data_IF_694820216384
#
_entry.id   IF_694820216384
#
_cell.length_a   1.000
_cell.length_b   1.000
_cell.length_c   1.000
_cell.angle_alpha   90.00
_cell.angle_beta   90.00
_cell.angle_gamma   90.00
#
_symmetry.space_group_name_H-M   'P 1'
#
loop_
_entity.id
_entity.type
_entity.pdbx_description
1 polymer ?
#
# COMPACT_ATOMS: atom_id res chain seq x y z
N UNK A 1 -18.27 17.66 1.22
CA UNK A 1 -17.87 16.67 0.93
C UNK A 1 -16.32 17.07 2.00
N UNK A 2 -15.71 16.03 2.54
CA UNK A 2 -14.50 16.45 3.30
C UNK A 2 -13.61 15.23 3.45
N UNK A 3 -12.06 15.23 2.87
CA UNK A 3 -11.21 14.67 2.33
C UNK A 3 -10.43 14.15 4.12
N UNK A 4 -10.39 13.17 3.86
CA UNK A 4 -9.72 12.22 5.25
C UNK A 4 -8.30 12.17 4.40
N UNK A 5 -6.86 12.48 4.22
CA UNK A 5 -5.58 12.17 3.72
C UNK A 5 -4.82 11.24 4.81
N UNK A 6 -4.49 9.97 4.16
CA UNK A 6 -3.51 9.77 5.01
C UNK A 6 -1.97 9.65 4.20
N UNK A 7 -1.41 10.33 3.94
CA UNK A 7 -0.42 10.84 3.15
C UNK A 7 1.02 10.14 3.18
N UNK A 8 0.87 9.21 4.17
CA UNK A 8 2.19 8.00 4.62
C UNK A 8 2.07 6.86 3.83
N UNK A 9 0.61 6.71 3.40
CA UNK A 9 0.39 5.76 2.17
C UNK A 9 -0.17 6.03 0.68
N UNK A 10 -0.40 7.31 0.57
CA UNK A 10 -0.71 8.22 -0.22
C UNK A 10 -2.10 7.68 -0.78
N UNK A 11 -3.01 7.85 0.13
CA UNK A 11 -4.11 7.27 0.22
C UNK A 11 -5.55 8.48 0.76
N UNK A 12 -6.48 8.21 0.29
CA UNK A 12 -7.60 9.45 1.10
C UNK A 12 -9.09 8.68 1.37
N UNK A 13 -9.67 8.75 2.41
CA UNK A 13 -11.32 8.35 2.28
C UNK A 13 -11.83 9.54 2.43
N UNK A 14 -13.18 9.46 2.33
CA UNK A 14 -14.19 10.46 1.81
C UNK A 14 -15.11 10.24 2.96
N UNK A 15 -16.01 11.43 3.70
CA UNK A 15 -17.27 11.97 3.98
C UNK A 15 -17.59 12.76 2.94
N UNK A 16 -19.02 12.35 2.64
CA UNK A 16 -20.02 12.98 1.80
C UNK A 16 -20.98 13.05 2.98
N UNK A 17 -21.92 14.25 2.72
CA UNK A 17 -23.06 14.43 4.00
C UNK A 17 -24.13 15.73 3.30
N UNK A 18 -25.03 15.39 3.92
CA UNK A 18 -26.56 16.85 3.60
C UNK A 18 -26.51 17.93 4.38
N UNK A 19 -25.54 17.35 5.75
CA UNK A 19 -25.41 18.57 6.99
C UNK A 19 -26.35 17.52 8.55
N UNK A 20 -26.54 16.38 8.02
CA UNK A 20 -27.81 15.36 9.16
C UNK A 20 -26.70 14.40 9.17
N UNK A 21 -26.86 13.46 7.68
CA UNK A 21 -26.23 12.51 7.68
C UNK A 21 -24.96 12.54 6.99
N UNK A 22 -24.35 11.03 7.72
CA UNK A 22 -22.76 11.14 6.48
C UNK A 22 -23.01 9.31 5.64
N UNK A 23 -22.61 9.12 4.58
CA UNK A 23 -21.49 8.03 4.01
C UNK A 23 -20.19 8.20 4.13
N UNK A 24 -19.24 7.52 4.55
CA UNK A 24 -18.22 7.15 4.47
C UNK A 24 -17.91 6.38 3.21
N UNK A 25 -16.45 6.43 2.76
CA UNK A 25 -16.17 5.93 1.42
C UNK A 25 -14.27 5.55 1.81
N UNK A 26 -14.41 4.09 1.31
CA UNK A 26 -13.28 3.88 1.92
C UNK A 26 -11.82 4.04 3.08
N UNK A 27 -12.72 3.91 4.78
CA UNK A 27 -11.74 4.32 5.48
C UNK A 27 -11.26 3.67 5.98
N UNK A 28 -9.59 4.05 6.42
CA UNK A 28 -8.19 3.63 7.03
C UNK A 28 -9.17 3.27 8.38
N UNK A 29 -8.33 2.30 9.04
CA UNK A 29 -8.38 1.22 9.46
C UNK A 29 -8.31 1.78 10.97
N UNK A 30 -7.92 3.17 11.31
CA UNK A 30 -7.54 4.19 12.50
C UNK A 30 -9.27 4.90 12.67
N UNK A 31 -10.07 4.24 12.39
CA UNK A 31 -11.75 4.66 12.43
C UNK A 31 -11.88 6.30 13.46
N UNK A 32 -11.29 6.61 14.62
CA UNK A 32 -11.36 7.34 15.73
C UNK A 32 -11.49 8.53 14.89
N UNK A 33 -10.58 8.71 13.80
CA UNK A 33 -10.16 10.17 13.12
C UNK A 33 -11.93 10.20 11.98
N UNK A 34 -12.13 9.32 11.76
CA UNK A 34 -13.86 9.58 11.44
C UNK A 34 -14.54 9.87 12.10
N UNK A 35 -15.02 9.31 13.31
CA UNK A 35 -15.48 9.76 13.84
C UNK A 35 -15.72 10.71 14.92
N UNK A 36 -14.46 11.24 15.20
CA UNK A 36 -14.13 13.19 15.43
C UNK A 36 -14.68 14.22 14.43
N UNK A 37 -13.92 13.57 12.95
CA UNK A 37 -14.70 14.68 11.99
C UNK A 37 -16.10 14.52 11.83
N UNK A 38 -16.76 13.41 12.45
CA UNK A 38 -18.59 13.19 12.03
C UNK A 38 -18.93 14.24 13.21
N UNK A 39 -18.50 13.65 14.27
CA UNK A 39 -19.04 14.88 15.45
C UNK A 39 -18.50 16.20 15.46
N UNK A 40 -17.41 16.28 14.83
CA UNK A 40 -17.34 18.29 14.37
C UNK A 40 -18.16 18.40 13.73
N UNK A 41 -18.28 17.89 12.54
CA UNK A 41 -19.52 18.22 11.36
C UNK A 41 -21.22 18.39 12.12
N UNK A 42 -20.94 17.72 13.09
CA UNK A 42 -22.88 17.23 13.82
C UNK A 42 -23.56 16.36 13.05
N UNK A 43 -22.95 15.28 12.42
CA UNK A 43 -23.40 14.48 11.36
C UNK A 43 -23.55 12.99 12.39
N UNK A 44 -24.45 12.64 11.76
CA UNK A 44 -24.94 10.43 12.09
C UNK A 44 -23.88 10.00 10.80
N UNK A 45 -22.92 9.14 11.12
CA UNK A 45 -22.80 8.29 10.19
C UNK A 45 -23.86 7.09 9.84
N UNK A 46 -24.48 7.17 8.54
CA UNK A 46 -25.02 6.16 8.36
C UNK A 46 -25.00 4.95 7.10
N UNK A 47 -23.92 4.95 6.55
CA UNK A 47 -23.90 4.28 5.55
C UNK A 47 -21.41 4.37 5.52
N UNK A 48 -21.35 3.13 5.16
CA UNK A 48 -19.91 2.98 4.85
C UNK A 48 -19.97 2.26 3.58
N UNK A 49 -19.00 2.59 2.64
CA UNK A 49 -18.82 1.91 1.43
C UNK A 49 -17.32 1.91 1.24
N UNK A 50 -17.01 0.17 0.41
CA UNK A 50 -15.95 0.06 0.24
C UNK A 50 -15.52 0.10 -1.44
N UNK A 51 -14.51 0.71 -2.36
CA UNK A 51 -14.63 0.83 -3.88
C UNK A 51 -14.38 -0.78 -4.10
N UNK A 52 -13.25 -1.30 -2.95
CA UNK A 52 -12.71 -2.65 -3.66
C UNK A 52 -12.23 -3.23 -2.29
N UNK A 53 -11.96 -4.66 -2.02
CA UNK A 53 -10.91 -5.30 -0.86
C UNK A 53 -9.31 -4.46 -1.18
N UNK A 54 -9.36 -3.38 -0.58
CA UNK A 54 -7.71 -2.85 -0.71
C UNK A 54 -6.37 -3.96 -0.39
N UNK A 55 -5.50 -3.48 -1.10
CA UNK A 55 -4.49 -4.06 -0.85
C UNK A 55 -3.17 -3.67 -0.08
N UNK A 56 -3.49 -2.53 -0.12
CA UNK A 56 -2.19 -1.69 0.32
C UNK A 56 -2.32 -1.16 2.06
N UNK A 57 -3.83 -1.22 2.29
CA UNK A 57 -3.89 -1.11 3.75
C UNK A 57 -5.24 -2.09 4.35
N UNK A 58 -5.24 -2.32 5.85
CA UNK A 58 -6.22 -2.54 6.64
C UNK A 58 -7.65 -1.65 6.63
N UNK A 59 -8.46 -2.25 6.03
CA UNK A 59 -10.19 -1.70 5.96
C UNK A 59 -10.36 -1.49 7.48
N UNK A 60 -10.89 0.09 7.89
CA UNK A 60 -11.81 0.53 9.12
C UNK A 60 -13.11 0.04 8.67
N UNK A 61 -13.65 -0.41 7.65
CA UNK A 61 -15.00 0.21 6.85
C UNK A 61 -16.12 -0.88 8.31
N UNK A 62 -15.43 -2.14 8.44
CA UNK A 62 -16.49 -3.09 9.15
C UNK A 62 -16.14 -2.43 11.05
N UNK A 63 -15.37 -2.12 11.64
CA UNK A 63 -15.37 -1.68 12.64
C UNK A 63 -16.09 -0.61 12.69
N UNK A 64 -16.14 0.60 11.35
CA UNK A 64 -16.67 1.81 11.78
C UNK A 64 -18.28 1.40 11.99
N UNK A 65 -18.42 0.73 10.80
CA UNK A 65 -20.18 -0.05 10.91
C UNK A 65 -20.42 -0.49 12.51
N UNK A 66 -19.46 -1.10 12.73
CA UNK A 66 -19.87 -1.94 14.09
C UNK A 66 -20.22 -0.95 15.15
N UNK A 67 -19.29 0.43 15.06
CA UNK A 67 -19.34 1.35 15.93
C UNK A 67 -20.65 2.46 15.85
N UNK A 68 -21.36 2.69 14.24
CA UNK A 68 -21.99 3.39 14.27
C UNK A 68 -23.05 2.64 13.77
N UNK A 69 -23.49 1.56 14.10
CA UNK A 69 -25.04 1.24 13.62
C UNK A 69 -24.86 1.19 11.80
N UNK A 70 -24.17 1.78 10.97
CA UNK A 70 -23.82 2.26 9.50
C UNK A 70 -24.10 1.12 8.58
N UNK A 71 -24.85 1.07 7.42
CA UNK A 71 -24.88 -0.17 6.96
C UNK A 71 -23.80 0.04 5.88
N UNK A 72 -23.03 -1.44 5.74
CA UNK A 72 -21.28 -1.39 5.44
C UNK A 72 -21.69 -2.00 4.05
N UNK A 73 -21.47 -1.62 2.82
CA UNK A 73 -21.44 -1.34 1.55
C UNK A 73 -20.30 -1.95 0.73
N UNK A 74 -20.19 -3.81 0.67
CA UNK A 74 -19.00 -4.34 -0.69
C UNK A 74 -19.98 -4.71 -1.73
N UNK A 75 -19.10 -4.81 -2.49
CA UNK A 75 -19.24 -5.49 -3.98
C UNK A 75 -19.77 -6.74 -3.47
N UNK A 76 -20.94 -6.98 -4.04
CA UNK A 76 -21.60 -8.74 -3.94
C UNK A 76 -20.31 -9.53 -4.04
N UNK A 77 -19.66 -9.65 -5.35
CA UNK A 77 -18.76 -10.42 -6.16
C UNK A 77 -17.41 -10.87 -4.73
N UNK A 78 -17.15 -10.29 -3.89
CA UNK A 78 -16.05 -10.21 -3.17
C UNK A 78 -16.60 -11.29 -1.96
N UNK A 79 -17.30 -11.66 -1.66
CA UNK A 79 -17.80 -12.42 -0.66
C UNK A 79 -17.11 -12.67 0.30
N UNK A 80 -16.76 -11.30 1.68
CA UNK A 80 -16.25 -11.46 2.73
C UNK A 80 -16.84 -12.17 3.60
N UNK A 81 -16.15 -12.65 4.63
CA UNK A 81 -16.79 -13.39 5.77
C UNK A 81 -17.56 -13.09 7.09
N UNK A 82 -17.99 -11.51 6.77
CA UNK A 82 -19.06 -10.60 7.90
C UNK A 82 -20.17 -10.55 6.85
N UNK A 83 -20.91 -9.85 7.29
CA UNK A 83 -22.12 -9.28 6.84
C UNK A 83 -21.90 -7.74 6.32
N UNK A 84 -22.53 -7.95 5.62
CA UNK A 84 -22.63 -6.63 4.91
C UNK A 84 -23.46 -6.53 3.53
N UNK A 85 -23.98 -5.08 3.40
CA UNK A 85 -24.77 -4.83 2.18
C UNK A 85 -24.17 -5.23 0.55
N UNK A 86 -24.51 -6.48 0.15
CA UNK A 86 -23.79 -6.68 -1.32
C UNK A 86 -24.24 -5.50 -2.07
N UNK A 87 -23.47 -5.14 -3.43
CA UNK A 87 -23.20 -4.34 -3.93
C UNK A 87 -23.07 -4.73 -5.06
N UNK A 88 -23.84 -4.15 -6.23
CA UNK A 88 -24.04 -4.43 -7.77
C UNK A 88 -23.71 -3.40 -8.80
N UNK A 89 -23.08 -3.57 -9.95
CA UNK A 89 -23.41 -2.67 -10.96
C UNK A 89 -24.93 -1.99 -11.15
N UNK A 90 -25.18 -0.40 -11.03
CA UNK A 90 -26.78 0.01 -11.03
C UNK A 90 -27.22 0.25 -9.74
N UNK A 91 -26.75 -0.36 -8.66
CA UNK A 91 -27.40 -0.64 -7.76
C UNK A 91 -27.30 0.90 -7.00
N UNK A 92 -28.54 1.44 -6.04
CA UNK A 92 -28.47 2.78 -5.14
C UNK A 92 -28.61 2.42 -4.13
N UNK A 93 -27.66 3.07 -3.49
CA UNK A 93 -27.80 3.52 -1.42
C UNK A 93 -27.71 4.55 -1.43
N UNK A 94 -29.45 4.65 -1.04
CA UNK A 94 -29.99 5.72 -0.68
C UNK A 94 -29.75 6.11 1.08
N UNK A 95 -28.81 7.40 0.95
CA UNK A 95 -28.21 7.68 2.14
C UNK A 95 -29.03 8.75 3.16
N UNK A 96 -29.81 9.53 2.29
CA UNK A 96 -31.35 10.16 2.95
C UNK A 96 -32.35 10.49 1.67
N UNK A 97 -33.45 11.17 1.51
CA UNK A 97 -33.93 11.47 0.50
C UNK A 97 -33.24 12.37 -0.44
N UNK A 98 -32.15 13.10 -0.01
CA UNK A 98 -31.32 13.93 -0.54
C UNK A 98 -30.09 13.85 -1.06
N UNK A 99 -29.68 12.61 -0.70
CA UNK A 99 -28.03 12.37 -0.95
C UNK A 99 -27.97 10.58 -1.46
N UNK A 100 -27.56 10.44 -2.19
CA UNK A 100 -27.98 8.95 -2.37
C UNK A 100 -26.31 7.97 -3.82
N UNK A 101 -26.17 7.55 -3.21
CA UNK A 101 -25.18 6.60 -4.06
C UNK A 101 -25.52 5.76 -5.28
N UNK A 102 -24.73 5.84 -6.49
CA UNK A 102 -25.25 4.90 -7.45
C UNK A 102 -23.75 4.05 -7.69
N UNK A 103 -24.13 3.05 -7.72
CA UNK A 103 -22.43 2.14 -7.52
C UNK A 103 -22.74 1.43 -8.95
N UNK A 104 -21.21 1.77 -9.90
CA UNK A 104 -20.94 1.53 -11.33
C UNK A 104 -19.65 0.82 -10.85
N UNK A 105 -19.80 -0.54 -11.93
CA UNK A 105 -18.90 -1.80 -12.07
C UNK A 105 -17.72 -0.97 -12.79
N UNK A 106 -16.63 -1.30 -12.08
CA UNK A 106 -15.43 -0.42 -12.87
C UNK A 106 -14.32 -1.65 -12.51
N UNK A 107 -14.13 -2.98 -13.05
CA UNK A 107 -13.29 -3.41 -12.69
C UNK A 107 -11.87 -3.48 -13.63
N UNK A 108 -11.20 -3.56 -13.08
CA UNK A 108 -9.70 -3.56 -13.96
C UNK A 108 -8.39 -3.43 -12.04
N UNK A 109 -8.25 -2.66 -11.81
CA UNK A 109 -7.63 -2.22 -10.37
C UNK A 109 -7.85 -3.59 -9.47
N UNK A 110 -8.65 -4.17 -9.43
CA UNK A 110 -9.49 -5.51 -8.86
C UNK A 110 -10.69 -6.51 -9.92
N UNK A 111 -10.62 -7.15 -10.00
CA UNK A 111 -12.12 -7.98 -10.92
C UNK A 111 -13.65 -7.61 -10.17
N UNK A 112 -13.84 -7.13 -8.95
CA UNK A 112 -15.20 -6.54 -8.48
C UNK A 112 -14.92 -5.10 -8.15
N UNK A 113 -13.94 -3.92 -8.31
CA UNK A 113 -13.76 -2.52 -8.23
C UNK A 113 -15.41 -2.33 -8.60
N UNK A 114 -15.67 -0.99 -7.85
CA UNK A 114 -17.09 -0.38 -8.06
C UNK A 114 -16.58 1.00 -7.83
N UNK A 115 -17.15 2.04 -8.50
CA UNK A 115 -16.78 3.11 -8.36
C UNK A 115 -18.68 3.79 -7.60
N UNK A 116 -18.95 4.71 -7.05
CA UNK A 116 -19.86 5.48 -6.68
C UNK A 116 -20.57 7.10 -7.03
N UNK A 117 -20.90 7.19 -7.79
CA UNK A 117 -21.73 8.49 -7.98
C UNK A 117 -22.11 9.10 -7.27
N UNK A 118 -21.73 10.02 -6.47
CA UNK A 118 -22.71 10.88 -5.81
C UNK A 118 -23.28 11.83 -6.30
N UNK A 119 -24.85 11.78 -5.55
CA UNK A 119 -26.17 12.28 -6.51
C UNK A 119 -27.03 12.82 -5.58
N UNK A 120 -27.20 14.25 -5.68
CA UNK A 120 -28.26 14.82 -4.76
C UNK A 120 -29.23 15.56 -5.65
N UNK A 121 -30.10 16.42 -4.96
CA UNK A 121 -31.31 17.11 -5.22
C UNK A 121 -30.35 18.13 -6.81
N UNK A 122 -29.26 19.07 -7.42
CA UNK A 122 -29.07 19.01 -7.77
C UNK A 122 -28.14 18.20 -8.96
N UNK A 123 -28.10 16.63 -8.77
CA UNK A 123 -28.01 16.02 -9.80
C UNK A 123 -26.69 15.68 -9.63
N UNK A 124 -25.45 14.74 -10.46
CA UNK A 124 -24.26 14.66 -10.34
C UNK A 124 -22.99 15.79 -9.34
N UNK A 125 -22.67 14.82 -7.81
CA UNK A 125 -21.81 16.48 -7.22
C UNK A 125 -20.27 15.17 -7.92
N UNK A 126 -19.93 14.63 -8.14
CA UNK A 126 -18.80 13.50 -8.68
C UNK A 126 -18.90 12.23 -8.09
N UNK A 127 -17.80 11.97 -8.65
CA UNK A 127 -17.60 9.89 -8.51
C UNK A 127 -16.23 9.86 -7.68
N UNK A 128 -16.69 8.74 -6.53
CA UNK A 128 -15.93 8.18 -6.09
C UNK A 128 -14.49 7.32 -6.87
N UNK A 129 -14.21 7.29 -7.44
CA UNK A 129 -13.45 6.63 -8.04
C UNK A 129 -12.45 5.21 -8.26
N UNK A 130 -11.93 5.30 -6.62
CA UNK A 130 -11.80 4.05 -5.74
C UNK A 130 -10.08 4.46 -6.46
N UNK A 131 -9.67 2.73 -7.09
CA UNK A 131 -8.30 2.52 -8.18
C UNK A 131 -8.67 2.72 -9.21
N UNK A 132 -9.76 2.78 -9.93
CA UNK A 132 -9.73 2.97 -11.24
C UNK A 132 -9.31 3.97 -12.04
N UNK A 133 -9.51 5.12 -11.82
CA UNK A 133 -9.62 6.56 -12.32
C UNK A 133 -8.84 7.27 -11.85
N UNK A 134 -7.36 7.96 -11.37
CA UNK A 134 -6.89 8.04 -10.79
C UNK A 134 -6.82 9.77 -11.81
N UNK A 135 -5.65 10.54 -10.90
CA UNK A 135 -5.02 11.87 -11.49
C UNK A 135 -4.57 11.46 -12.67
N UNK A 136 -4.70 12.05 -13.59
CA UNK A 136 -3.64 11.52 -15.16
C UNK A 136 -3.00 10.18 -15.06
N UNK A 137 -3.68 9.25 -14.35
CA UNK A 137 -3.34 7.61 -14.19
C UNK A 137 -4.52 6.97 -14.13
N UNK A 138 -4.03 5.81 -13.92
CA UNK A 138 -5.05 4.68 -13.02
C UNK A 138 -4.60 3.74 -12.01
N UNK A 139 -5.40 2.87 -11.24
CA UNK A 139 -4.75 2.17 -10.69
C UNK A 139 -3.78 1.10 -11.41
N UNK A 140 -2.67 0.50 -10.66
CA UNK A 140 -2.53 -1.02 -11.15
C UNK A 140 -3.12 -2.36 -11.50
N UNK A 141 -2.67 -3.16 -12.14
CA UNK A 141 -3.56 -4.41 -12.26
C UNK A 141 -2.80 -5.91 -12.37
N UNK A 142 -1.67 -5.69 -11.39
CA UNK A 142 -0.98 -7.02 -11.29
C UNK A 142 -0.97 -7.51 -10.06
N UNK A 143 -1.88 -6.62 -8.77
CA UNK A 143 -1.72 -7.07 -7.58
C UNK A 143 -2.63 -8.12 -7.27
N UNK A 144 -3.02 -8.88 -7.99
CA UNK A 144 -4.14 -9.80 -7.78
C UNK A 144 -3.40 -11.32 -8.47
N UNK A 145 -2.59 -10.87 -8.83
CA UNK A 145 -1.03 -12.00 -9.50
C UNK A 145 -0.93 -11.56 -11.08
N UNK A 146 0.58 -11.65 -11.59
CA UNK A 146 1.18 -11.35 -12.97
C UNK A 146 0.12 -11.99 -14.12
N UNK A 147 -0.86 -13.09 -13.58
CA UNK A 147 -1.32 -13.98 -14.97
C UNK A 147 -2.93 -13.15 -14.90
N UNK A 148 -2.95 -12.13 -13.97
CA UNK A 148 -4.26 -11.47 -14.25
C UNK A 148 -4.01 -9.44 -15.09
N UNK A 149 -2.86 -9.83 -14.68
CA UNK A 149 -2.40 -8.03 -14.91
C UNK A 149 -2.84 -7.71 -16.70
N UNK A 150 -3.07 -8.53 -17.61
CA UNK A 150 -3.55 -8.24 -18.60
C UNK A 150 -4.80 -8.25 -19.23
N UNK A 151 -5.54 -9.04 -18.47
CA UNK A 151 -7.04 -8.94 -18.37
C UNK A 151 -7.81 -7.73 -17.65
N UNK A 152 -6.81 -7.41 -16.49
CA UNK A 152 -7.03 -6.50 -15.33
C UNK A 152 -6.95 -4.97 -15.99
N UNK A 153 -5.80 -5.03 -16.61
CA UNK A 153 -5.93 -3.74 -17.57
C UNK A 153 -6.66 -3.04 -18.83
N UNK A 154 -7.21 -4.54 -19.85
CA UNK A 154 -8.46 -4.43 -20.57
C UNK A 154 -9.35 -4.01 -20.03
N UNK A 155 -10.01 -4.52 -18.77
CA UNK A 155 -11.25 -4.28 -18.34
C UNK A 155 -11.04 -2.35 -17.82
N UNK A 156 -9.62 -2.58 -17.13
CA UNK A 156 -9.47 -0.71 -16.77
C UNK A 156 -9.63 0.42 -17.64
N UNK A 157 -9.16 -0.02 -18.67
CA UNK A 157 -9.62 0.51 -19.71
C UNK A 157 -10.99 1.10 -20.26
N UNK A 158 -11.29 -0.29 -20.27
CA UNK A 158 -13.11 0.20 -20.43
C UNK A 158 -13.80 0.76 -19.54
N UNK A 159 -13.46 0.44 -18.06
CA UNK A 159 -14.17 1.21 -17.10
C UNK A 159 -13.97 2.64 -16.62
N UNK A 160 -12.85 3.20 -17.65
CA UNK A 160 -12.52 4.19 -17.32
C UNK A 160 -13.18 5.48 -18.48
N UNK A 161 -13.07 4.15 -19.58
CA UNK A 161 -14.43 5.22 -20.90
C UNK A 161 -15.88 5.10 -20.12
N UNK A 162 -16.73 3.75 -19.63
CA UNK A 162 -17.59 3.69 -19.24
C UNK A 162 -18.04 4.95 -18.14
N UNK A 163 -17.10 5.49 -17.44
CA UNK A 163 -17.09 6.12 -16.36
C UNK A 163 -17.33 7.36 -17.11
N UNK A 164 -16.53 7.64 -18.11
CA UNK A 164 -15.99 9.67 -18.56
C UNK A 164 -17.93 9.51 -19.63
N UNK A 165 -18.40 7.80 -20.12
CA UNK A 165 -18.96 8.42 -21.20
C UNK A 165 -20.36 8.44 -20.18
N UNK A 166 -20.35 7.67 -19.23
CA UNK A 166 -21.73 7.67 -18.33
C UNK A 166 -22.20 9.00 -17.69
N UNK A 167 -21.24 9.95 -17.53
CA UNK A 167 -21.52 11.08 -16.62
C UNK A 167 -21.41 12.35 -17.34
N UNK A 168 -21.69 13.38 -16.56
CA UNK A 168 -21.19 14.63 -17.04
C UNK A 168 -19.76 15.12 -17.15
N UNK A 169 -19.39 15.57 -18.27
CA UNK A 169 -17.65 15.77 -18.22
C UNK A 169 -17.24 16.46 -17.14
N UNK A 170 -18.38 17.77 -16.69
CA UNK A 170 -17.93 18.59 -15.25
C UNK A 170 -18.00 17.84 -14.07
N UNK A 171 -18.20 16.30 -13.49
CA UNK A 171 -17.97 15.65 -12.68
C UNK A 171 -16.73 15.57 -12.14
N UNK A 172 -16.83 16.36 -10.78
CA UNK A 172 -15.77 15.73 -9.91
C UNK A 172 -14.76 14.43 -9.79
N UNK A 173 -13.74 14.18 -9.91
CA UNK A 173 -13.07 12.45 -9.49
C UNK A 173 -12.37 12.74 -8.19
N UNK A 174 -12.96 11.53 -7.24
CA UNK A 174 -12.63 11.16 -6.11
C UNK A 174 -11.34 10.03 -6.17
N UNK A 175 -10.49 9.81 -5.78
CA UNK A 175 -9.50 8.72 -6.50
C UNK A 175 -9.17 8.44 -4.60
N UNK A 176 -9.21 6.98 -4.52
CA UNK A 176 -8.25 6.73 -3.24
C UNK A 176 -7.34 6.55 -2.81
N UNK A 177 -6.56 6.21 -4.48
CA UNK A 177 -5.19 6.30 -4.46
C UNK A 177 -4.32 7.66 -5.66
N UNK A 178 -3.12 7.46 -5.68
CA UNK A 178 -2.49 8.37 -6.53
C UNK A 178 -1.65 9.83 -5.74
N UNK A 179 -1.75 9.71 -4.03
CA UNK A 179 -0.79 10.63 -3.51
C UNK A 179 0.43 10.55 -3.14
N UNK A 180 1.16 9.37 -3.92
CA UNK A 180 2.39 8.69 -3.54
C UNK A 180 2.49 7.18 -2.96
N UNK A 181 1.33 6.60 -3.70
CA UNK A 181 0.58 5.08 -3.21
C UNK A 181 1.59 4.41 -4.34
N UNK A 182 1.56 3.02 -4.06
CA UNK A 182 2.28 2.04 -4.97
C UNK A 182 1.13 1.14 -5.90
N UNK A 183 0.00 2.09 -5.34
CA UNK A 183 -0.81 1.06 -5.99
C UNK A 183 -1.45 2.22 -7.83
N UNK A 184 -0.94 3.03 -7.68
CA UNK A 184 -0.94 4.10 -8.88
C UNK A 184 0.09 3.05 -10.15
N UNK A 185 -0.52 3.15 -11.40
CA UNK A 185 0.52 2.46 -12.32
C UNK A 185 1.37 3.47 -13.07
N UNK A 186 0.93 4.82 -12.80
CA UNK A 186 2.36 5.44 -12.91
C UNK A 186 2.42 6.73 -11.99
N UNK A 187 2.79 7.78 -11.67
CA UNK A 187 3.17 9.21 -10.57
C UNK A 187 1.41 9.87 -11.09
N UNK A 188 0.97 9.71 -10.21
CA UNK A 188 -0.38 10.62 -10.25
C UNK A 188 0.26 12.31 -9.49
N UNK A 189 -0.29 13.46 -10.09
CA UNK A 189 -0.34 14.33 -9.62
C UNK A 189 -1.08 15.74 -9.71
N UNK A 190 -1.63 16.40 -8.54
CA UNK A 190 -2.31 17.25 -8.21
C UNK A 190 -3.33 16.87 -7.39
N UNK A 191 -3.99 17.99 -6.70
CA UNK A 191 -5.08 17.85 -5.77
C UNK A 191 -6.53 17.68 -5.77
N UNK A 192 -6.79 17.99 -7.26
CA UNK A 192 -8.71 17.67 -7.47
C UNK A 192 -8.48 17.59 -9.28
N UNK A 193 -9.16 17.13 -9.89
CA UNK A 193 -9.59 16.83 -11.76
C UNK A 193 -11.11 16.73 -12.02
N UNK A 194 -11.69 16.86 -12.91
CA UNK A 194 -12.69 16.14 -13.31
C UNK A 194 -12.82 14.93 -14.38
N UNK A 195 -13.81 14.42 -15.11
CA UNK A 195 -13.89 13.85 -15.85
C UNK A 195 -13.47 14.55 -17.46
N UNK A 196 -13.59 16.05 -17.62
CA UNK A 196 -13.37 16.56 -18.88
C UNK A 196 -11.33 16.76 -18.65
N UNK A 197 -11.19 16.86 -17.63
CA UNK A 197 -9.42 16.93 -17.76
C UNK A 197 -8.82 15.92 -17.97
N UNK A 198 -9.39 14.60 -17.00
CA UNK A 198 -8.93 13.06 -17.49
C UNK A 198 -9.06 12.90 -19.04
N UNK A 199 -10.01 13.30 -19.80
CA UNK A 199 -10.17 12.97 -21.09
C UNK A 199 -9.12 13.30 -21.98
N UNK A 200 -8.81 14.53 -21.65
CA UNK A 200 -7.35 15.67 -22.00
C UNK A 200 -5.89 14.65 -21.87
N UNK A 201 -5.69 14.20 -20.63
CA UNK A 201 -4.29 14.02 -19.87
C UNK A 201 -4.92 12.71 -19.48
N UNK A 202 -5.58 11.54 -19.28
CA UNK A 202 -5.12 10.26 -18.74
C UNK A 202 -5.17 9.24 -19.97
N UNK A 203 -4.04 8.55 -19.82
CA UNK A 203 -3.56 7.28 -20.81
C UNK A 203 -4.85 6.45 -21.13
N UNK A 204 -5.72 5.98 -20.11
CA UNK A 204 -7.00 5.12 -20.29
C UNK A 204 -8.05 6.01 -21.47
N UNK A 205 -7.77 7.30 -21.00
CA UNK A 205 -8.73 7.70 -22.33
C UNK A 205 -8.55 8.35 -23.73
N UNK A 206 -7.24 8.33 -23.69
CA UNK A 206 -6.15 9.07 -24.70
C UNK A 206 -6.02 7.81 -25.59
N UNK A 207 -5.35 6.89 -24.80
CA UNK A 207 -5.39 5.64 -26.20
C UNK A 207 -5.88 4.75 -26.65
N UNK A 208 -5.69 3.59 -27.70
CA UNK A 208 -6.38 2.91 -27.70
C UNK A 208 -6.22 1.65 -26.95
N UNK A 209 -6.40 0.46 -26.65
CA UNK A 209 -6.81 -0.70 -25.70
C UNK A 209 -5.63 -1.53 -25.49
N UNK A 210 -5.00 -1.96 -26.51
CA UNK A 210 -3.52 -2.41 -26.90
C UNK A 210 -2.25 -1.66 -26.39
N UNK A 211 -2.55 -0.20 -26.75
CA UNK A 211 -0.99 0.94 -26.60
C UNK A 211 -1.14 1.02 -25.00
N UNK A 212 -2.44 1.25 -24.42
CA UNK A 212 -2.64 1.69 -22.86
C UNK A 212 -2.32 0.08 -21.98
N UNK A 213 -2.66 -1.02 -22.51
CA UNK A 213 -2.33 -2.29 -21.64
C UNK A 213 -0.42 -2.46 -22.20
N UNK A 214 0.21 -1.87 -23.03
CA UNK A 214 1.41 -2.62 -23.35
C UNK A 214 2.16 -1.41 -22.40
N UNK A 215 1.86 -0.26 -22.37
CA UNK A 215 2.70 1.19 -21.92
C UNK A 215 1.95 1.04 -19.99
N UNK A 216 1.11 0.71 -19.66
CA UNK A 216 0.45 0.08 -18.40
C UNK A 216 1.48 -0.85 -17.82
N UNK A 217 1.48 -1.74 -18.09
CA UNK A 217 2.36 -2.59 -17.87
C UNK A 217 3.54 -2.86 -17.70
N UNK A 218 4.36 -2.39 -18.78
CA UNK A 218 5.60 -1.87 -19.08
C UNK A 218 6.19 -0.56 -18.04
N UNK A 219 5.30 -0.12 -17.27
CA UNK A 219 5.43 1.10 -16.50
C UNK A 219 5.42 0.67 -14.88
N UNK A 220 5.10 -0.88 -14.46
CA UNK A 220 4.51 -1.15 -12.90
C UNK A 220 6.07 -1.72 -12.62
N UNK A 221 6.33 -1.19 -11.54
CA UNK A 221 7.31 -1.54 -10.54
C UNK A 221 6.94 -2.38 -9.45
N UNK A 222 7.79 -2.76 -8.58
CA UNK A 222 7.94 -3.49 -7.83
C UNK A 222 7.21 -2.72 -6.39
N UNK A 223 6.23 -3.51 -5.65
CA UNK A 223 5.42 -3.17 -4.89
C UNK A 223 5.63 -3.62 -3.08
N UNK A 224 4.90 -2.71 -2.48
CA UNK A 224 5.68 -3.72 -0.79
C UNK A 224 5.20 -4.68 -0.43
N UNK A 225 5.86 -5.83 0.17
CA UNK A 225 5.63 -6.72 0.82
C UNK A 225 4.52 -7.36 1.41
N UNK A 226 4.10 -6.44 2.23
CA UNK A 226 2.67 -6.48 2.62
C UNK A 226 1.94 -6.58 2.05
N UNK A 227 1.58 -6.03 0.96
CA UNK A 227 0.46 -6.08 0.09
C UNK A 227 -0.11 -7.21 -0.17
N UNK A 228 0.59 -8.68 -0.35
CA UNK A 228 0.47 -9.64 -0.66
C UNK A 228 -0.61 -10.63 0.79
N UNK A 229 -0.58 -9.82 1.85
CA UNK A 229 -1.37 -10.15 2.95
C UNK A 229 -3.22 -9.38 3.11
N UNK A 230 -3.24 -7.84 2.22
CA UNK A 230 -4.10 -6.61 2.95
C UNK A 230 -5.18 -7.41 2.10
N UNK A 231 -5.34 -8.19 1.54
CA UNK A 231 -6.52 -8.74 0.65
C UNK A 231 -7.47 -9.88 1.38
N UNK A 232 -6.34 -10.72 1.60
CA UNK A 232 -7.16 -11.63 2.84
C UNK A 232 -7.11 -11.64 4.01
N UNK A 233 -6.59 -10.02 4.68
CA UNK A 233 -7.21 -9.72 5.79
C UNK A 233 -8.78 -8.67 6.04
N UNK A 234 -8.49 -8.46 4.92
CA UNK A 234 -9.75 -7.20 4.43
C UNK A 234 -10.85 -8.11 4.12
N UNK A 235 -10.67 -9.39 3.60
CA UNK A 235 -11.94 -10.32 3.53
C UNK A 235 -12.57 -10.73 4.49
N UNK A 236 -11.39 -11.84 5.75
CA UNK A 236 -11.75 -11.96 6.86
C UNK A 236 -12.26 -11.46 7.53
N UNK A 237 -12.13 -9.59 7.51
CA UNK A 237 -12.71 -8.96 8.56
C UNK A 237 -11.67 -8.74 9.26
N UNK A 238 -10.94 -7.76 9.34
CA UNK A 238 -9.92 -7.59 10.37
C UNK A 238 -10.89 -7.27 12.18
N UNK A 239 -9.88 -7.53 13.08
CA UNK A 239 -10.20 -7.19 14.27
C UNK A 239 -10.42 -5.98 15.01
N UNK A 240 -11.27 -5.21 15.68
CA UNK A 240 -10.91 -3.92 15.87
C UNK A 240 -9.31 -3.60 16.50
N UNK A 241 -9.17 -2.00 15.79
CA UNK A 241 -7.98 -1.70 16.07
C UNK A 241 -7.12 -1.71 17.86
N UNK A 242 -6.13 -1.96 17.84
CA UNK A 242 -5.34 -2.22 19.34
C UNK A 242 -4.43 -0.81 19.19
N UNK A 243 -4.98 0.35 19.62
CA UNK A 243 -3.67 1.58 20.15
C UNK A 243 -3.56 1.47 21.44
N UNK A 244 -3.49 0.54 22.26
CA UNK A 244 -2.68 0.55 23.43
C UNK A 244 -1.76 0.96 23.36
N UNK A 245 -0.69 1.42 24.41
CA UNK A 245 0.27 1.66 24.71
C UNK A 245 1.33 0.84 25.12
N UNK A 246 2.13 0.46 24.49
CA UNK A 246 3.35 -0.84 24.74
C UNK A 246 4.15 -1.00 26.15
N UNK A 247 4.53 -1.89 26.11
CA UNK A 247 5.28 -1.98 27.26
C UNK A 247 6.83 -1.00 27.25
N UNK A 248 6.60 -0.31 28.55
CA UNK A 248 8.25 0.17 28.21
C UNK A 248 9.53 -0.72 28.31
N UNK A 249 10.23 -0.44 27.76
CA UNK A 249 11.59 -1.31 27.32
C UNK A 249 12.68 -0.18 27.93
N UNK A 250 13.69 0.13 28.46
CA UNK A 250 15.66 0.19 28.59
C UNK A 250 16.17 -0.35 27.75
N UNK A 251 17.13 0.40 27.38
CA UNK A 251 18.18 -0.20 26.47
C UNK A 251 18.82 -1.87 26.76
N UNK A 252 18.63 -2.29 27.84
CA UNK A 252 19.16 -4.19 28.26
C UNK A 252 18.19 -4.73 27.82
N UNK A 253 16.97 -4.44 28.13
CA UNK A 253 16.06 -5.41 27.44
C UNK A 253 15.57 -5.39 26.00
N UNK A 254 15.55 -3.86 25.22
CA UNK A 254 15.90 -3.84 24.03
C UNK A 254 16.90 -5.05 22.94
N UNK A 255 18.05 -4.73 23.69
CA UNK A 255 19.12 -5.24 23.51
C UNK A 255 18.62 -7.32 23.47
N UNK A 256 18.00 -7.18 24.82
CA UNK A 256 18.02 -8.64 24.84
C UNK A 256 16.79 -9.14 23.77
N UNK A 257 15.39 -8.10 23.20
CA UNK A 257 14.58 -8.75 22.53
C UNK A 257 15.56 -8.57 20.90
N UNK A 258 16.53 -7.73 20.72
CA UNK A 258 17.55 -7.45 19.36
C UNK A 258 18.24 -8.85 19.37
N UNK A 259 18.91 -9.27 20.45
CA UNK A 259 19.74 -10.72 20.17
C UNK A 259 18.48 -12.05 20.26
N UNK A 260 17.45 -11.63 20.73
CA UNK A 260 16.39 -13.22 20.29
C UNK A 260 15.86 -12.49 19.10
N UNK A 261 16.25 -11.88 18.30
CA UNK A 261 15.66 -11.73 17.03
C UNK A 261 14.26 -10.75 16.33
N UNK A 262 13.76 -10.02 18.10
CA UNK A 262 13.07 -9.47 17.76
C UNK A 262 13.52 -7.92 16.97
N UNK A 263 12.81 -7.47 15.96
CA UNK A 263 13.37 -6.30 15.27
C UNK A 263 12.63 -4.91 16.00
N UNK A 264 14.02 -4.31 16.46
CA UNK A 264 13.63 -2.70 16.59
C UNK A 264 14.08 -2.08 15.80
N UNK A 265 12.94 -1.19 15.50
CA UNK A 265 13.06 0.39 14.92
C UNK A 265 13.23 1.32 15.51
N UNK A 266 14.45 2.03 14.94
CA UNK A 266 14.81 3.40 15.70
C UNK A 266 14.03 4.39 15.14
N UNK A 267 13.24 5.18 14.95
CA UNK A 267 12.26 6.55 14.30
C UNK A 267 12.73 7.54 14.67
N UNK A 268 14.24 7.97 15.65
CA UNK A 268 14.51 8.95 15.89
C UNK A 268 15.12 10.13 14.86
N UNK A 269 15.17 10.84 14.26
CA UNK A 269 15.59 11.58 13.26
C UNK A 269 16.92 10.94 13.12
N UNK A 270 17.66 10.96 11.52
CA UNK A 270 19.19 10.46 10.89
C UNK A 270 19.67 10.72 11.38
N UNK A 271 19.91 12.05 11.63
CA UNK A 271 21.27 12.66 12.32
C UNK A 271 21.65 12.33 13.70
N UNK A 272 20.25 11.66 14.44
CA UNK A 272 20.24 11.08 16.42
C UNK A 272 20.99 10.13 15.86
N UNK A 273 20.66 8.96 15.57
CA UNK A 273 20.61 7.61 14.92
C UNK A 273 22.20 7.69 14.78
N UNK A 274 22.47 8.19 13.69
CA UNK A 274 23.91 8.08 12.94
C UNK A 274 24.84 8.75 14.49
N UNK A 275 24.61 9.34 15.13
CA UNK A 275 25.53 9.71 15.86
C UNK A 275 25.66 8.35 17.06
N UNK A 276 24.65 8.14 18.03
CA UNK A 276 24.55 7.36 18.68
C UNK A 276 23.28 6.52 18.26
N UNK A 277 23.19 4.84 18.51
CA UNK A 277 22.33 4.30 18.01
C UNK A 277 22.25 2.48 18.57
N UNK A 278 21.24 2.24 19.12
CA UNK A 278 22.02 0.28 19.57
C UNK A 278 22.23 -0.57 18.12
N UNK A 279 23.37 -1.01 18.70
CA UNK A 279 23.66 -1.85 17.41
C UNK A 279 22.81 -3.35 17.17
N UNK A 280 22.32 -3.09 15.90
CA UNK A 280 21.37 -3.90 15.28
C UNK A 280 19.98 -3.62 14.95
N UNK A 281 19.75 -2.44 15.48
CA UNK A 281 18.45 -1.64 15.22
C UNK A 281 18.60 -0.57 13.48
N UNK A 282 17.06 -0.65 13.12
CA UNK A 282 17.39 -0.19 11.47
C UNK A 282 16.64 1.06 12.41
N UNK A 283 16.69 2.11 11.50
CA UNK A 283 16.32 3.34 11.37
C UNK A 283 15.08 3.87 10.17
N UNK A 284 14.46 3.90 10.81
CA UNK A 284 12.90 4.70 9.55
C UNK A 284 12.47 5.62 10.54
N UNK A 285 12.45 7.34 10.10
CA UNK A 285 12.29 8.22 10.94
C UNK A 285 10.53 8.42 10.27
N UNK A 286 9.65 9.06 11.21
CA UNK A 286 8.36 9.50 10.47
C UNK A 286 8.38 10.74 9.64
N UNK A 287 9.51 11.40 9.22
CA UNK A 287 9.76 12.39 8.29
C UNK A 287 9.41 12.00 6.79
N UNK A 288 8.90 10.25 6.72
CA UNK A 288 8.15 9.97 5.36
C UNK A 288 7.65 8.67 5.63
N UNK A 289 7.26 7.55 4.70
CA UNK A 289 6.92 6.64 4.64
C UNK A 289 7.35 5.61 5.70
N UNK A 290 7.68 5.59 6.72
CA UNK A 290 7.98 4.64 7.87
C UNK A 290 7.30 3.56 7.41
N UNK A 291 6.13 3.15 7.97
CA UNK A 291 5.35 2.21 7.73
C UNK A 291 5.55 0.93 6.59
N UNK A 292 5.29 2.16 5.57
CA UNK A 292 5.37 1.67 3.79
C UNK A 292 6.98 0.99 4.01
N UNK A 293 7.73 1.79 4.62
CA UNK A 293 9.24 0.89 4.60
C UNK A 293 9.65 -0.18 5.42
N UNK A 294 8.95 -0.45 6.68
CA UNK A 294 8.92 -1.27 7.35
C UNK A 294 8.47 -2.61 6.74
N UNK A 295 7.33 -2.52 6.34
CA UNK A 295 5.96 -3.18 5.65
C UNK A 295 6.90 -4.07 4.35
N UNK A 296 7.66 -2.95 3.84
CA UNK A 296 8.95 -4.06 2.93
C UNK A 296 9.33 -4.65 3.10
N UNK A 297 10.00 -4.95 4.80
CA UNK A 297 10.99 -5.83 5.31
C UNK A 297 10.47 -6.51 6.22
N UNK A 298 9.75 -6.06 6.94
CA UNK A 298 9.16 -6.80 8.31
C UNK A 298 8.79 -8.30 7.78
N UNK A 299 8.90 -9.38 8.17
CA UNK A 299 8.23 -10.42 7.96
C UNK A 299 6.75 -10.44 8.84
N UNK A 300 5.60 -10.90 7.94
CA UNK A 300 4.41 -10.87 9.05
C UNK A 300 4.47 -11.31 10.24
N UNK A 301 3.83 -11.06 11.25
CA UNK A 301 4.06 -11.35 12.58
C UNK A 301 5.27 -11.59 12.93
N UNK A 302 6.19 -11.02 12.98
CA UNK A 302 7.48 -10.89 13.48
C UNK A 302 7.19 -10.04 14.91
N UNK A 303 7.97 -10.26 16.05
CA UNK A 303 7.85 -9.06 17.13
C UNK A 303 8.65 -7.61 16.87
N UNK A 304 7.96 -7.06 17.12
CA UNK A 304 8.50 -5.52 17.19
C UNK A 304 8.64 -4.35 18.17
N UNK A 305 9.61 -4.16 18.67
CA UNK A 305 9.51 -2.77 19.48
C UNK A 305 10.24 -1.55 18.61
N UNK A 306 9.90 -0.42 19.19
CA UNK A 306 10.12 0.89 18.93
C UNK A 306 10.80 1.92 19.94
N UNK A 307 11.92 2.64 19.01
CA UNK A 307 12.72 3.24 19.85
C UNK A 307 12.51 4.71 19.34
N UNK A 308 11.59 6.05 19.98
CA UNK A 308 11.35 6.83 19.61
C UNK A 308 12.14 8.00 20.83
N UNK A 309 12.17 9.48 20.05
CA UNK A 309 12.58 10.37 20.78
C UNK A 309 11.74 10.41 22.32
N UNK A 310 10.16 10.46 22.12
CA UNK A 310 9.22 10.59 22.48
C UNK A 310 8.00 9.32 22.95
N UNK A 311 7.26 9.21 23.58
CA UNK A 311 6.04 8.08 23.54
C UNK A 311 4.99 8.75 22.60
N UNK A 312 5.09 10.10 22.29
CA UNK A 312 3.77 10.54 21.44
C UNK A 312 4.32 10.03 20.14
N UNK A 313 5.70 10.29 19.59
CA UNK A 313 6.22 9.43 18.01
C UNK A 313 6.32 8.33 18.06
N UNK A 314 5.92 7.41 19.59
CA UNK A 314 5.89 5.88 19.38
C UNK A 314 4.44 5.91 19.09
N UNK A 315 3.49 6.33 19.44
CA UNK A 315 2.08 6.16 19.37
C UNK A 315 1.88 6.41 18.25
N UNK A 316 2.34 7.62 17.53
CA UNK A 316 2.20 7.88 16.23
C UNK A 316 2.45 6.71 15.00
N UNK A 317 3.85 6.14 15.06
CA UNK A 317 4.87 5.14 14.80
C UNK A 317 3.19 3.78 14.92
N UNK A 318 3.14 3.39 16.22
CA UNK A 318 2.04 2.47 16.09
C UNK A 318 0.55 2.68 15.35
N UNK A 319 0.19 3.81 15.33
CA UNK A 319 -0.78 4.11 14.19
C UNK A 319 -0.97 4.05 12.62
N UNK A 320 0.43 4.11 12.17
CA UNK A 320 0.98 4.11 10.83
C UNK A 320 0.83 2.76 10.53
N UNK A 321 1.53 1.55 11.64
CA UNK A 321 1.72 0.42 11.25
C UNK A 321 0.44 -0.39 11.25
N UNK A 322 -0.47 -0.06 12.32
CA UNK A 322 -1.55 -0.37 12.64
C UNK A 322 -2.38 -0.89 11.02
N UNK A 323 -2.40 0.51 10.18
CA UNK A 323 -2.83 0.83 9.27
C UNK A 323 -2.72 -0.35 7.68
N UNK A 324 -1.23 -0.70 7.87
CA UNK A 324 -0.81 -2.00 7.27
C UNK A 324 -0.59 -3.17 8.28
N UNK A 325 -1.59 -3.41 8.93
CA UNK A 325 -2.05 -4.57 9.87
C UNK A 325 -0.79 -5.57 10.89
N UNK A 326 0.56 -4.83 10.98
CA UNK A 326 1.16 -4.50 12.69
C UNK A 326 0.61 -4.02 13.24
N UNK A 327 -0.48 -5.09 14.45
CA UNK A 327 -1.19 -4.42 15.27
C UNK A 327 -0.74 -4.69 16.62
N UNK A 328 0.88 -5.31 16.74
CA UNK A 328 1.76 -4.81 17.80
C UNK A 328 2.63 -4.78 17.70
N UNK A 329 2.85 -3.51 18.87
CA UNK A 329 4.35 -3.31 18.99
C UNK A 329 4.68 -3.73 20.62
N UNK A 330 5.65 -4.66 20.44
CA UNK A 330 5.65 -5.72 22.22
C UNK A 330 5.92 -4.84 22.93
N UNK A 331 7.44 -3.41 22.68
CA UNK A 331 7.62 -2.77 23.67
C UNK A 331 8.23 -1.26 23.06
N UNK A 332 8.81 -0.55 24.00
CA UNK A 332 9.03 0.73 23.33
C UNK A 332 9.94 1.46 24.06
N UNK A 333 10.24 2.41 23.90
CA UNK A 333 11.36 3.39 24.28
C UNK A 333 11.06 4.57 23.88
N UNK A 334 11.28 5.42 24.68
CA UNK A 334 10.87 7.03 24.67
C UNK A 334 10.68 7.72 25.55
N UNK A 335 11.18 9.54 25.57
CA UNK A 335 11.01 10.46 26.81
C UNK A 335 9.59 10.56 27.20
N UNK A 336 8.94 10.44 28.26
CA UNK A 336 7.98 11.29 28.44
C UNK A 336 7.66 13.08 28.13
N UNK A 337 7.11 13.35 27.31
CA UNK A 337 6.68 14.71 27.28
C UNK A 337 6.35 15.56 28.36
N UNK A 338 6.02 14.83 29.39
CA UNK A 338 5.57 15.64 30.58
C UNK A 338 6.53 15.60 31.83
N UNK A 339 7.83 15.30 31.71
CA UNK A 339 8.08 15.97 33.00
C UNK A 339 9.16 16.63 33.34
N UNK A 340 8.93 18.18 33.04
CA UNK A 340 9.60 19.02 33.45
C UNK A 340 9.32 19.24 34.90
N UNK A 341 11.06 19.13 35.18
CA UNK A 341 11.48 18.89 36.93
C UNK A 341 10.74 17.86 37.80
N UNK A 342 11.69 17.48 38.31
CA UNK A 342 11.53 16.71 39.66
C UNK A 342 11.43 15.06 39.59
N UNK A 343 12.70 14.07 39.92
CA UNK A 343 12.87 13.14 40.37
C UNK A 343 13.14 11.95 38.76
N UNK A 344 14.36 11.99 38.54
CA UNK A 344 15.21 11.44 37.98
C UNK A 344 15.07 9.67 37.79
N UNK A 345 14.31 8.88 37.20
CA UNK A 345 14.19 7.58 36.87
C UNK A 345 15.18 7.60 35.85
N UNK A 346 16.32 6.49 35.59
CA UNK A 346 17.80 6.33 34.58
C UNK A 346 16.93 6.54 32.94
N UNK A 347 17.80 7.48 32.46
CA UNK A 347 17.05 7.77 31.15
C UNK A 347 17.43 6.50 30.33
N UNK A 348 16.39 5.53 29.81
CA UNK A 348 16.86 4.88 28.89
C UNK A 348 17.36 4.78 27.10
N UNK A 349 17.90 6.22 27.10
CA UNK A 349 18.67 6.66 26.51
C UNK A 349 20.46 7.07 27.11
N UNK A 350 20.39 7.32 28.07
CA UNK A 350 21.90 7.68 28.84
C UNK A 350 22.89 6.37 28.66
N UNK A 351 22.70 5.51 28.86
CA UNK A 351 23.49 4.41 28.85
C UNK A 351 24.55 4.20 27.67
N UNK A 352 25.12 5.07 27.61
CA UNK A 352 26.30 5.71 26.61
C UNK A 352 26.97 4.14 26.00
N UNK A 353 27.35 3.40 27.53
CA UNK A 353 28.05 1.95 26.70
C UNK A 353 27.28 1.04 25.39
N UNK A 354 26.59 0.90 25.50
CA UNK A 354 25.88 0.19 24.94
C UNK A 354 24.90 0.74 23.27
N UNK A 355 25.64 2.11 22.83
CA UNK A 355 25.40 2.79 21.68
C UNK A 355 26.47 2.79 20.94
N UNK A 356 26.39 2.90 19.64
CA UNK A 356 27.72 2.58 18.68
C UNK A 356 27.86 3.93 18.48
N UNK A 357 28.96 4.61 18.70
CA UNK A 357 29.51 6.10 18.00
C UNK A 357 30.40 5.74 17.17
N UNK A 358 30.18 6.40 16.05
CA UNK A 358 31.09 6.51 14.60
C UNK A 358 32.65 6.64 15.00
N UNK A 359 33.54 5.50 14.78
CA UNK A 359 34.87 6.09 15.41
C UNK A 359 35.45 5.22 16.74
N UNK A 360 34.57 4.53 17.22
CA UNK A 360 35.05 3.73 17.87
C UNK A 360 35.74 2.09 18.03
N UNK A 361 36.99 1.73 18.27
CA UNK A 361 37.85 1.01 17.65
C UNK A 361 37.41 -0.08 18.44
N UNK A 362 36.27 -0.49 18.63
CA UNK A 362 35.94 -1.88 18.49
C UNK A 362 35.73 -2.47 17.16
N UNK A 363 35.37 -1.70 16.09
CA UNK A 363 34.85 -2.14 14.64
C UNK A 363 35.78 -3.01 14.10
N UNK A 364 36.73 -3.49 14.67
CA UNK A 364 38.12 -4.68 13.68
C UNK A 364 38.25 -5.70 14.56
N UNK A 365 37.01 -6.46 15.05
CA UNK A 365 36.93 -7.13 15.53
C UNK A 365 36.60 -8.44 15.20
N UNK A 366 35.27 -8.20 14.86
CA UNK A 366 34.05 -8.89 14.24
C UNK A 366 34.08 -9.52 12.50
N UNK A 367 34.66 -8.90 11.75
CA UNK A 367 34.89 -9.27 10.69
C UNK A 367 36.11 -10.46 10.25
N UNK A 368 36.50 -11.23 11.15
CA UNK A 368 37.25 -12.23 10.96
C UNK A 368 37.34 -13.97 11.68
N UNK A 369 35.66 -14.02 11.74
CA UNK A 369 35.56 -15.50 12.25
C UNK A 369 34.15 -16.26 11.02
N UNK A 370 33.97 -15.55 9.88
CA UNK A 370 33.17 -16.82 9.41
C UNK A 370 33.63 -16.93 8.12
N UNK A 371 34.62 -18.09 7.92
CA UNK A 371 35.06 -18.43 6.90
C UNK A 371 34.98 -20.28 7.37
N UNK A 372 34.24 -20.87 6.30
CA UNK A 372 33.74 -22.01 6.29
C UNK A 372 34.49 -22.57 4.85
N UNK A 373 35.82 -23.64 5.50
CA UNK A 373 36.21 -24.16 4.58
C UNK A 373 35.63 -25.39 3.47
N UNK A 374 34.88 -24.80 2.31
CA UNK A 374 34.67 -25.77 1.47
C UNK A 374 33.71 -25.59 0.48
N UNK A 375 34.71 -24.45 -0.21
CA UNK A 375 34.03 -24.50 -1.89
C UNK A 375 35.11 -23.92 -2.31
N UNK A 376 35.57 -24.50 -3.22
CA UNK A 376 36.78 -24.03 -4.47
C UNK A 376 36.58 -25.05 -5.46
N UNK A 377 36.02 -24.08 -6.69
CA UNK A 377 36.29 -23.97 -8.04
C UNK A 377 35.67 -23.06 -8.25
N UNK A 378 35.97 -21.76 -9.22
CA UNK A 378 36.38 -22.03 -9.97
C UNK A 378 36.32 -21.47 -11.49
N UNK A 379 35.62 -19.82 -11.69
CA UNK A 379 35.55 -19.19 -12.94
C UNK A 379 36.56 -17.59 -12.76
N UNK A 380 37.07 -17.54 -13.76
CA UNK A 380 37.89 -16.01 -14.11
C UNK A 380 36.69 -15.47 -14.66
N UNK A 381 36.27 -13.98 -14.41
CA UNK A 381 35.18 -12.96 -14.56
C UNK A 381 36.43 -12.18 -15.82
N UNK A 382 36.10 -12.00 -17.00
CA UNK A 382 36.98 -11.41 -17.68
C UNK A 382 36.20 -9.43 -17.59
N UNK A 383 37.39 -9.10 -17.33
CA UNK A 383 37.50 -7.54 -17.47
C UNK A 383 36.60 -6.76 -19.34
N UNK A 384 35.68 -5.98 -18.17
CA UNK A 384 35.02 -5.40 -19.94
C UNK A 384 36.09 -3.74 -19.49
N UNK A 385 36.14 -3.56 -20.94
CA UNK A 385 36.84 -2.06 -20.85
C UNK A 385 35.77 -0.82 -20.72
N UNK A 386 36.77 0.26 -19.97
CA UNK A 386 36.11 1.79 -19.56
C UNK A 386 35.88 2.11 -21.19
N UNK A 387 34.61 2.71 -20.78
CA UNK A 387 34.30 3.52 -21.80
C UNK A 387 34.57 5.02 -21.91
N UNK A 388 35.27 5.83 -22.76
CA UNK A 388 35.75 7.41 -22.85
C UNK A 388 34.59 8.04 -23.02
N UNK A 389 34.74 8.86 -22.09
CA UNK A 389 33.51 10.30 -22.49
C UNK A 389 34.11 11.30 -23.51
N UNK A 390 33.10 11.29 -24.71
CA UNK A 390 33.59 12.06 -25.50
C UNK A 390 32.14 13.34 -25.58
N UNK A 391 32.56 14.74 -25.97
CA UNK A 391 32.15 16.16 -25.63
C UNK A 391 30.85 16.56 -26.36
N UNK A 392 29.91 17.25 -25.32
CA UNK A 392 28.66 17.63 -25.50
C UNK A 392 28.68 18.63 -27.16
N UNK A 393 27.79 18.15 -27.36
CA UNK A 393 27.78 19.52 -28.54
C UNK A 393 25.91 20.14 -28.80
N UNK A 394 25.83 20.77 -29.33
CA UNK A 394 24.45 22.18 -28.62
C UNK A 394 23.21 21.66 -29.82
N UNK A 395 22.11 22.25 -28.99
CA UNK A 395 20.79 22.29 -29.57
C UNK A 395 20.64 23.23 -31.11
N UNK A 396 20.33 22.90 -32.09
CA UNK A 396 19.34 23.33 -33.03
C UNK A 396 18.15 23.22 -33.70
N UNK A 397 17.09 23.68 -34.19
CA UNK A 397 15.86 23.50 -34.61
C UNK A 397 15.70 22.59 -35.74
N UNK A 398 14.50 21.87 -36.07
CA UNK A 398 14.23 21.41 -37.06
C UNK A 398 13.89 21.58 -38.51
N UNK A 399 12.75 21.26 -39.05
CA UNK A 399 12.04 20.38 -39.40
C UNK A 399 11.41 19.59 -40.56
N UNK A 400 10.90 18.49 -40.86
CA UNK A 400 9.53 17.82 -42.16
C UNK A 400 10.49 16.75 -42.44
N UNK A 401 9.96 15.53 -42.48
CA UNK A 401 8.95 15.31 -44.07
C UNK A 401 9.07 13.75 -44.42
N UNK A 402 8.59 12.96 -44.29
CA UNK A 402 8.16 11.99 -45.17
C UNK A 402 8.77 10.36 -45.38
N UNK A 403 8.25 9.38 -45.58
CA UNK A 403 8.07 8.70 -46.44
C UNK A 403 8.88 7.21 -46.97
N UNK A 404 7.96 6.12 -46.77
CA UNK A 404 7.87 4.79 -47.13
C UNK A 404 9.07 3.73 -46.68
N UNK A 405 8.67 3.13 -46.24
CA UNK A 405 8.47 1.04 -47.10
C UNK A 405 9.40 0.17 -47.34
N UNK A 406 10.02 -0.39 -46.33
CA UNK A 406 10.52 -1.39 -46.92
C UNK A 406 9.84 -2.67 -45.92
N UNK A 407 9.24 -3.89 -46.96
CA UNK A 407 9.23 -4.86 -46.21
C UNK A 407 10.11 -5.81 -46.19
N UNK A 408 10.08 -7.18 -45.88
CA UNK A 408 10.52 -8.25 -45.76
C UNK A 408 11.26 -9.23 -44.47
N UNK A 409 10.02 -9.66 -44.54
CA UNK A 409 10.37 -11.63 -44.85
C UNK A 409 10.93 -12.43 -43.41
N UNK A 410 10.39 -13.14 -42.61
CA UNK A 410 10.34 -14.45 -42.28
C UNK A 410 11.42 -15.21 -42.08
N UNK A 411 11.65 -15.79 -41.23
CA UNK A 411 12.25 -17.20 -40.64
C UNK A 411 12.84 -17.05 -39.05
N UNK A 412 13.10 -18.81 -38.45
CA UNK A 412 12.14 -18.85 -37.25
C UNK A 412 12.99 -19.59 -36.65
N UNK A 413 12.53 -19.33 -34.86
CA UNK A 413 12.67 -20.53 -33.63
C UNK A 413 13.81 -20.89 -33.41
N UNK A 414 14.05 -20.58 -32.03
CA UNK A 414 14.38 -21.63 -30.66
C UNK A 414 13.96 -21.07 -29.46
N UNK A 415 12.44 -21.83 -28.99
CA UNK A 415 12.43 -21.99 -27.80
C UNK A 415 13.36 -22.63 -27.17
N UNK A 416 13.59 -22.19 -26.00
CA UNK A 416 14.49 -22.98 -24.78
C UNK A 416 13.30 -23.41 -23.89
N UNK A 417 12.71 -25.02 -23.88
CA UNK A 417 12.24 -25.40 -22.59
C UNK A 417 13.14 -25.48 -21.04
N UNK A 418 12.69 -25.36 -20.29
CA UNK A 418 13.65 -26.05 -19.10
C UNK A 418 13.63 -27.21 -18.66
N UNK A 419 14.70 -28.10 -18.45
CA UNK A 419 14.74 -29.43 -18.19
C UNK A 419 13.84 -29.96 -17.07
N UNK A 420 13.59 -31.29 -17.52
CA UNK A 420 13.18 -31.89 -16.51
C UNK A 420 14.51 -32.57 -15.71
N UNK A 421 14.52 -33.25 -14.69
CA UNK A 421 15.14 -34.14 -13.84
C UNK A 421 13.93 -35.02 -12.93
N UNK A 422 13.81 -35.76 -13.48
CA UNK A 422 13.33 -36.65 -12.32
C UNK A 422 14.29 -37.78 -12.19
N UNK A 423 13.96 -38.58 -11.25
CA UNK A 423 15.06 -39.48 -10.67
C UNK A 423 14.34 -40.19 -9.15
N UNK A 424 13.58 -40.79 -8.96
CA UNK A 424 13.18 -41.54 -7.86
C UNK A 424 13.99 -43.37 -7.79
N UNK A 425 14.24 -43.84 -6.98
CA UNK A 425 14.28 -44.88 -6.56
C UNK A 425 13.34 -45.74 -6.00
N UNK A 426 12.62 -46.86 -6.81
CA UNK A 426 11.93 -47.89 -5.53
C UNK A 426 11.91 -48.18 -4.88
N UNK A 427 11.17 -48.97 -3.75
CA UNK A 427 11.74 -50.01 -2.76
C UNK A 427 9.73 -49.92 -2.46
N UNK A 428 9.55 -51.65 -2.48
CA UNK A 428 8.70 -52.45 -2.43
C UNK A 428 8.03 -52.86 -1.21
N UNK A 429 6.48 -52.60 -0.88
CA UNK A 429 6.32 -54.06 -0.07
C UNK A 429 5.47 -53.66 1.07
N UNK A 430 4.17 -53.78 0.69
CA UNK A 430 2.98 -53.96 1.84
C UNK A 430 1.42 -53.94 1.66
N UNK A 431 1.11 -55.18 1.95
CA UNK A 431 -0.44 -55.36 1.15
C UNK A 431 -1.17 -54.95 2.07
N UNK A 432 -2.56 -54.57 2.48
CA UNK A 432 -3.70 -55.09 3.30
C UNK A 432 -4.54 -53.91 3.54
N UNK A 433 -5.71 -53.40 3.88
CA UNK A 433 -6.73 -54.62 3.23
C UNK A 433 -7.98 -53.85 4.54
N UNK A 434 -9.49 -53.50 3.84
CA UNK A 434 -10.39 -53.39 4.68
C UNK A 434 -10.46 -51.86 5.15
N UNK A 435 -11.87 -51.43 4.36
CA UNK A 435 -13.50 -51.92 4.28
C UNK A 435 -14.04 -50.66 5.55
N UNK A 436 -15.23 -50.34 5.70
CA UNK A 436 -16.19 -49.88 6.05
C UNK A 436 -15.96 -49.13 7.50
N UNK A 437 -16.26 -48.00 7.97
CA UNK A 437 -17.64 -47.38 8.30
C UNK A 437 -17.54 -46.23 7.75
#
# INVERSE_FOLDING_TARGET
MTVIETSSLGDRSYVATDGDVAVVVDPQRDVDRVLVLAGRLGVRITHVVETHLHNDYVSGGLELSRLTGARYGVAAADRPAFEHVPLADGDVVEVSPGLRLRALATPGHTFHHLSYVLESHSGVEGVFTGGSLLFGTTGRTDLLGEEHADSLARRQHTSVRKLADSLPGGAVIWPTHGFGSFCSATQSSGDSSTLDHERQVNPALRLAEDEFVTQTLAGLDAYPAYYAHMGAINLAGPAPVDLRPPSLADAKELRARLEAGEWVVDLRHRTAFATAHLAGTISLGLDGSMATWLGWLVDRGAPLSLVGESLEQVSHAQRELARIGIDRVAAAAGRHARRTRDRLLPDALDDDRLFRRPGSRDARRSARSRRDPRCTAGQRVARLPRRRRGPRAAARAGPQGGGHSARNDLGPLRQRLPCRCGGVPAGKGGAGGGAHR
#
